data_IF_022890766812
#
_entry.id   IF_022890766812
#
_cell.length_a   1.000
_cell.length_b   1.000
_cell.length_c   1.000
_cell.angle_alpha   90.00
_cell.angle_beta   90.00
_cell.angle_gamma   90.00
#
_symmetry.space_group_name_H-M   'P 1'
#
loop_
_entity.id
_entity.type
_entity.pdbx_description
1 polymer ?
#
# COMPACT_ATOMS: atom_id res chain seq x y z
N UNK A 1 -6.52 -0.26 16.22
CA UNK A 1 -7.35 0.44 15.11
C UNK A 1 -8.55 -0.98 15.15
N UNK A 2 -9.62 -0.79 14.52
CA UNK A 2 -11.06 -1.91 13.96
C UNK A 2 -10.77 -2.15 12.59
N UNK A 3 -9.57 -2.09 11.69
CA UNK A 3 -9.26 -2.46 10.45
C UNK A 3 -9.46 -3.86 10.63
N UNK A 4 -10.32 -4.44 9.67
CA UNK A 4 -9.96 -6.15 9.59
C UNK A 4 -9.88 -6.70 7.91
N UNK A 5 -8.58 -6.04 7.57
CA UNK A 5 -8.84 -5.95 6.28
C UNK A 5 -7.58 -7.09 6.22
N UNK A 6 -7.48 -7.44 4.51
CA UNK A 6 -5.85 -8.15 4.11
C UNK A 6 -5.16 -7.29 3.05
N UNK A 7 -4.04 -7.75 3.26
CA UNK A 7 -3.16 -6.61 2.56
C UNK A 7 -2.39 -6.97 1.89
N UNK A 8 -2.08 -6.70 0.91
CA UNK A 8 -0.74 -6.89 -0.17
C UNK A 8 -0.36 -5.54 -0.64
N UNK A 9 0.91 -5.20 -0.68
CA UNK A 9 1.83 -4.12 -1.21
C UNK A 9 2.74 -4.67 -2.42
N UNK A 10 1.81 -3.97 -3.37
CA UNK A 10 3.17 -3.96 -4.78
C UNK A 10 3.70 -2.69 -5.20
N UNK A 11 5.00 -3.59 -5.61
CA UNK A 11 6.19 -2.34 -6.64
C UNK A 11 6.44 -2.94 -7.75
N UNK A 12 6.22 -1.72 -8.80
CA UNK A 12 6.98 -1.67 -9.99
C UNK A 12 8.35 -2.69 -10.06
N UNK A 13 9.29 -2.51 -11.05
CA UNK A 13 10.28 -3.12 -11.37
C UNK A 13 11.20 -2.08 -10.52
N UNK A 14 11.15 -0.57 -10.60
CA UNK A 14 12.25 0.34 -10.16
C UNK A 14 11.82 0.50 -8.59
N UNK A 15 10.92 0.42 -7.98
CA UNK A 15 10.47 0.28 -6.42
C UNK A 15 11.00 -1.38 -5.67
N UNK A 16 10.84 -2.61 -6.72
CA UNK A 16 11.23 -3.70 -6.26
C UNK A 16 13.13 -3.61 -5.98
N UNK A 17 13.60 -3.01 -7.25
CA UNK A 17 15.08 -2.81 -7.24
C UNK A 17 15.53 -2.22 -6.26
N UNK A 18 14.84 -1.31 -5.64
CA UNK A 18 15.24 0.11 -5.16
C UNK A 18 14.94 -0.85 -3.44
N UNK A 19 14.10 -1.26 -3.62
CA UNK A 19 13.97 -2.21 -2.10
C UNK A 19 14.73 -3.11 -1.77
N UNK A 20 15.67 -4.06 -3.12
CA UNK A 20 16.60 -5.46 -2.82
C UNK A 20 17.80 -4.57 -2.44
N UNK A 21 17.95 -3.60 -3.03
CA UNK A 21 19.26 -3.10 -3.08
C UNK A 21 19.75 -2.30 -1.86
N UNK A 22 18.05 -1.57 -1.24
CA UNK A 22 18.55 -0.46 -0.40
C UNK A 22 18.96 0.44 -0.60
N UNK A 23 18.46 1.41 -1.58
CA UNK A 23 18.55 2.14 -2.41
C UNK A 23 17.51 3.37 -1.90
N UNK A 24 18.14 4.32 -1.01
CA UNK A 24 17.16 5.68 -0.55
C UNK A 24 18.15 6.86 -1.36
N UNK A 25 17.36 7.69 -1.36
CA UNK A 25 15.64 8.02 -1.73
C UNK A 25 15.29 7.14 -3.02
N UNK A 26 14.19 6.00 -2.91
CA UNK A 26 13.37 5.60 -3.88
C UNK A 26 13.46 6.24 -5.37
N UNK A 27 14.00 5.68 -6.64
CA UNK A 27 14.14 6.37 -8.21
C UNK A 27 12.45 6.90 -8.61
N UNK A 28 12.85 8.47 -9.20
CA UNK A 28 11.76 9.29 -10.07
C UNK A 28 11.30 7.58 -10.68
N UNK A 29 9.64 7.83 -10.75
CA UNK A 29 9.10 6.62 -11.35
C UNK A 29 8.22 5.15 -10.65
N UNK A 30 9.19 4.98 -9.44
CA UNK A 30 8.71 4.26 -8.49
C UNK A 30 7.37 4.23 -8.66
N UNK A 31 6.53 3.36 -8.05
CA UNK A 31 5.11 3.02 -7.63
C UNK A 31 5.08 1.88 -6.31
N UNK A 32 3.98 2.55 -5.70
CA UNK A 32 4.38 1.40 -5.12
C UNK A 32 2.37 1.48 -4.63
N UNK A 33 1.82 0.23 -4.61
CA UNK A 33 0.54 0.04 -4.36
C UNK A 33 0.39 -0.94 -3.18
N UNK A 34 -0.90 -0.43 -2.78
CA UNK A 34 -1.79 -0.99 -1.78
C UNK A 34 -2.89 -1.91 -2.01
N UNK A 35 -2.82 -3.27 -1.82
CA UNK A 35 -4.46 -3.64 -1.98
C UNK A 35 -5.12 -4.21 -0.98
N UNK A 36 -6.37 -3.38 -0.70
CA UNK A 36 -6.96 -3.69 0.59
C UNK A 36 -8.30 -4.88 0.29
N UNK A 37 -8.55 -6.07 1.06
CA UNK A 37 -9.59 -6.80 1.00
C UNK A 37 -10.07 -7.28 2.52
N UNK A 38 -11.50 -7.28 2.46
CA UNK A 38 -12.15 -7.59 3.79
C UNK A 38 -11.37 -9.03 4.42
N UNK A 39 -11.09 -9.04 5.33
CA UNK A 39 -10.08 -11.18 6.03
C UNK A 39 -11.43 -11.61 6.27
N UNK A 40 -11.90 -12.47 5.46
CA UNK A 40 -13.27 -13.37 5.17
C UNK A 40 -12.48 -15.13 5.58
N UNK A 41 -13.48 -15.39 6.32
CA UNK A 41 -13.62 -17.04 6.65
C UNK A 41 -13.18 -17.54 5.36
N UNK A 42 -12.62 -18.50 5.07
CA UNK A 42 -12.73 -19.83 3.77
C UNK A 42 -13.61 -20.93 4.34
N UNK A 43 -14.92 -21.05 3.80
CA UNK A 43 -15.47 -22.00 4.35
C UNK A 43 -15.02 -23.49 3.34
N UNK A 44 -14.41 -23.30 2.53
CA UNK A 44 -13.62 -24.27 1.63
C UNK A 44 -12.84 -24.88 2.73
N UNK A 45 -11.74 -24.22 3.07
CA UNK A 45 -10.97 -24.86 4.42
C UNK A 45 -10.94 -24.86 5.86
N UNK A 46 -12.06 -24.65 6.22
CA UNK A 46 -12.53 -24.54 7.68
C UNK A 46 -13.14 -25.80 7.35
N UNK A 47 -13.95 -26.56 6.28
CA UNK A 47 -14.66 -27.53 6.08
C UNK A 47 -13.40 -28.59 6.22
N UNK A 48 -12.35 -28.70 6.11
CA UNK A 48 -11.38 -29.43 5.40
C UNK A 48 -10.76 -29.67 7.00
N UNK A 49 -10.36 -28.64 7.85
CA UNK A 49 -9.91 -28.10 9.03
C UNK A 49 -11.11 -29.16 10.09
N UNK A 50 -12.73 -28.77 9.94
CA UNK A 50 -13.22 -29.03 10.70
C UNK A 50 -13.41 -27.89 11.89
N UNK A 51 -12.89 -27.00 12.04
CA UNK A 51 -13.33 -25.83 12.37
C UNK A 51 -12.52 -23.92 11.76
N UNK A 52 -13.41 -23.02 12.42
CA UNK A 52 -12.67 -21.46 11.27
C UNK A 52 -11.66 -21.78 11.97
N UNK A 53 -10.60 -21.85 10.98
CA UNK A 53 -8.98 -21.35 11.28
C UNK A 53 -8.31 -20.59 10.02
N UNK A 54 -9.01 -20.50 8.86
CA UNK A 54 -8.28 -20.56 7.69
C UNK A 54 -8.87 -19.15 7.02
N UNK A 55 -8.27 -18.09 6.61
CA UNK A 55 -9.21 -16.65 6.19
C UNK A 55 -8.35 -16.61 4.89
N UNK A 56 -9.00 -15.99 4.13
CA UNK A 56 -8.87 -15.36 2.57
C UNK A 56 -9.21 -13.67 2.33
N UNK A 57 -8.75 -13.73 1.38
CA UNK A 57 -9.13 -11.97 0.74
C UNK A 57 -10.42 -12.00 0.10
N UNK A 58 -11.31 -11.46 0.93
CA UNK A 58 -12.82 -11.04 0.41
C UNK A 58 -12.89 -10.29 -0.83
N UNK A 59 -14.19 -9.24 -0.47
CA UNK A 59 -14.34 -7.99 -1.25
C UNK A 59 -13.36 -7.35 -1.21
N UNK A 60 -12.68 -6.62 -2.48
CA UNK A 60 -11.58 -5.45 -2.57
C UNK A 60 -12.35 -4.10 -1.11
N UNK A 61 -11.54 -3.30 -0.81
CA UNK A 61 -12.39 -2.35 -0.26
C UNK A 61 -11.66 -0.84 -0.70
N UNK A 62 -10.41 -0.99 -1.04
CA UNK A 62 -9.59 0.12 -1.43
C UNK A 62 -8.33 -0.38 -2.00
N UNK A 63 -7.90 0.80 -2.92
CA UNK A 63 -6.51 0.58 -3.07
C UNK A 63 -6.05 1.99 -3.27
N UNK A 64 -4.73 1.92 -2.89
CA UNK A 64 -4.10 2.89 -2.41
C UNK A 64 -2.60 3.20 -3.04
N UNK A 65 -1.92 4.16 -3.76
CA UNK A 65 -0.96 4.60 -5.05
C UNK A 65 -0.16 5.28 -4.07
N UNK A 66 0.96 5.22 -4.53
CA UNK A 66 2.16 5.83 -4.04
C UNK A 66 3.49 6.12 -5.67
N UNK A 67 3.49 7.30 -5.90
CA UNK A 67 4.10 7.20 -7.17
C UNK A 67 5.68 8.52 -6.64
N UNK A 68 6.53 7.99 -7.25
CA UNK A 68 7.42 8.93 -6.93
C UNK A 68 7.83 10.04 -8.24
N UNK A 69 7.73 11.34 -7.60
CA UNK A 69 8.12 12.28 -8.96
C UNK A 69 8.68 13.50 -7.85
N UNK A 70 9.97 13.15 -8.26
CA UNK A 70 10.45 14.82 -7.40
C UNK A 70 10.23 16.32 -7.53
N UNK A 71 10.40 15.94 -8.76
CA UNK A 71 9.63 17.39 -9.22
C UNK A 71 8.13 17.38 -9.05
N UNK A 72 7.61 16.86 -9.70
CA UNK A 72 5.74 17.27 -9.62
C UNK A 72 5.51 17.34 -7.95
N UNK A 73 6.53 16.17 -7.39
CA UNK A 73 5.90 15.96 -5.90
C UNK A 73 6.50 16.86 -4.71
N UNK A 74 7.51 17.60 -5.35
CA UNK A 74 8.44 18.37 -4.14
C UNK A 74 7.90 18.91 -2.73
N UNK A 75 6.71 19.42 -2.65
CA UNK A 75 5.96 19.88 -1.28
C UNK A 75 6.00 18.32 -0.77
N UNK A 76 5.85 16.92 -1.55
CA UNK A 76 5.42 15.56 -0.33
C UNK A 76 6.70 14.91 -0.29
N UNK A 77 7.55 15.24 -0.40
CA UNK A 77 8.62 14.64 -0.39
C UNK A 77 9.33 14.15 -1.46
N UNK A 78 8.50 14.14 -2.78
CA UNK A 78 8.54 13.69 -3.79
C UNK A 78 7.61 12.67 -4.39
N UNK A 79 6.74 12.02 -3.32
CA UNK A 79 5.51 11.62 -3.49
C UNK A 79 4.49 12.14 -3.88
N UNK A 80 3.48 11.73 -4.65
CA UNK A 80 2.48 11.59 -5.47
C UNK A 80 0.91 10.37 -4.01
N UNK A 81 0.14 10.64 -4.13
CA UNK A 81 -0.45 9.66 -3.48
C UNK A 81 -1.86 9.84 -3.85
N UNK A 82 -2.49 8.85 -4.36
CA UNK A 82 -3.72 8.30 -4.75
C UNK A 82 -4.38 7.08 -4.08
N UNK A 83 -5.70 7.22 -3.66
CA UNK A 83 -6.63 6.63 -3.38
C UNK A 83 -8.15 5.57 -4.06
N UNK A 84 -8.22 4.48 -4.43
CA UNK A 84 -9.34 4.21 -5.06
C UNK A 84 -10.47 3.40 -3.87
N UNK A 85 -11.72 4.21 -4.22
CA UNK A 85 -12.73 3.34 -2.98
C UNK A 85 -13.99 3.14 -4.10
N UNK A 86 -14.47 1.28 -4.36
CA UNK A 86 -15.46 0.63 -5.02
C UNK A 86 -14.97 1.34 -7.06
N UNK A 87 -13.44 1.29 -7.35
CA UNK A 87 -13.07 1.38 -8.39
C UNK A 87 -13.18 3.13 -8.94
N UNK A 88 -13.67 3.85 -7.89
CA UNK A 88 -13.10 5.60 -8.25
C UNK A 88 -12.52 6.46 -7.57
N UNK A 89 -11.56 7.28 -8.19
CA UNK A 89 -10.48 8.09 -6.93
C UNK A 89 -11.27 8.32 -5.79
N UNK A 90 -10.59 8.81 -4.86
CA UNK A 90 -11.65 9.70 -4.15
C UNK A 90 -10.95 11.08 -4.45
N UNK A 91 -11.86 11.61 -3.37
CA UNK A 91 -11.48 13.26 -3.36
C UNK A 91 -9.95 13.85 -2.96
N UNK A 92 -9.55 14.62 -3.95
CA UNK A 92 -8.24 14.91 -3.44
C UNK A 92 -7.78 15.96 -2.24
N UNK A 93 -8.99 16.48 -1.88
CA UNK A 93 -9.11 17.08 -0.53
C UNK A 93 -9.19 16.11 0.37
N UNK A 94 -9.41 14.76 0.34
CA UNK A 94 -8.86 13.63 1.62
C UNK A 94 -7.47 13.27 1.51
N UNK A 95 -7.28 13.66 0.35
CA UNK A 95 -5.81 12.74 0.15
C UNK A 95 -4.66 13.62 0.97
N UNK A 96 -4.64 15.05 1.09
CA UNK A 96 -3.75 16.12 2.09
C UNK A 96 -3.06 15.49 2.78
N UNK A 97 -3.93 14.48 3.51
CA UNK A 97 -3.09 14.21 5.19
C UNK A 97 -2.52 13.35 4.66
N UNK A 98 -2.24 12.66 3.97
CA UNK A 98 -1.27 10.84 3.17
C UNK A 98 0.06 11.59 3.68
N UNK A 99 0.17 12.45 3.33
CA UNK A 99 1.76 12.95 3.37
C UNK A 99 2.04 12.94 4.69
N UNK A 100 1.66 14.02 5.90
CA UNK A 100 1.81 14.34 7.00
C UNK A 100 2.28 12.65 7.75
N UNK A 101 0.86 11.62 7.24
CA UNK A 101 0.47 10.32 8.51
C UNK A 101 2.33 9.85 7.55
N UNK A 102 2.70 9.91 6.92
CA UNK A 102 3.97 9.39 6.10
C UNK A 102 5.26 10.22 6.56
N UNK A 103 5.18 11.25 7.00
CA UNK A 103 6.74 12.19 7.97
C UNK A 103 7.57 11.12 8.70
N UNK A 104 6.51 10.20 9.40
CA UNK A 104 7.61 9.27 10.39
C UNK A 104 8.43 8.68 9.77
N UNK A 105 8.26 8.55 8.78
CA UNK A 105 9.05 7.29 7.66
C UNK A 105 10.31 7.99 7.08
N UNK A 106 10.15 9.59 7.14
CA UNK A 106 11.38 9.99 6.41
C UNK A 106 12.59 9.07 6.13
N UNK A 107 13.19 8.30 7.15
CA UNK A 107 14.42 7.99 7.10
C UNK A 107 14.32 6.99 5.76
N UNK A 108 13.17 6.12 5.64
CA UNK A 108 13.09 5.12 4.55
C UNK A 108 12.35 5.82 3.37
N UNK A 109 12.48 6.95 3.23
CA UNK A 109 11.82 7.73 2.04
C UNK A 109 10.33 7.96 1.73
N UNK A 110 9.72 8.06 3.25
CA UNK A 110 8.65 8.32 3.62
C UNK A 110 7.68 6.96 3.33
N UNK A 111 8.49 5.63 3.22
CA UNK A 111 7.59 4.39 2.83
C UNK A 111 7.94 3.41 4.21
N UNK A 112 6.75 2.84 5.11
CA UNK A 112 6.38 2.17 5.90
C UNK A 112 6.56 0.64 5.57
N UNK A 113 6.50 0.04 4.22
CA UNK A 113 6.48 -1.17 4.23
C UNK A 113 8.34 -1.76 3.89
N UNK A 114 8.57 -2.42 3.98
CA UNK A 114 10.45 -3.41 4.10
C UNK A 114 9.91 -4.42 3.20
N UNK A 115 11.01 -4.66 2.20
CA UNK A 115 10.70 -5.59 1.49
C UNK A 115 11.02 -6.86 2.07
N UNK A 116 9.53 -7.93 1.74
CA UNK A 116 9.86 -9.07 2.47
C UNK A 116 10.13 -10.04 1.87
N UNK A 117 11.27 -10.69 1.83
CA UNK A 117 12.58 -11.60 0.88
C UNK A 117 11.85 -13.00 0.70
#
# INVERSE_FOLDING_TARGET
>A
GKLNDLRAILGNDQAVEAFRRKDLPFPDGAIIARLAWTYTPSEENNKAFGQEQSFVAGAPTNIQLMVKDSKRYAATGGWGFAQFTNGKPDDPEALKNCYSCHVPAKERDYIFTRYAP
#
